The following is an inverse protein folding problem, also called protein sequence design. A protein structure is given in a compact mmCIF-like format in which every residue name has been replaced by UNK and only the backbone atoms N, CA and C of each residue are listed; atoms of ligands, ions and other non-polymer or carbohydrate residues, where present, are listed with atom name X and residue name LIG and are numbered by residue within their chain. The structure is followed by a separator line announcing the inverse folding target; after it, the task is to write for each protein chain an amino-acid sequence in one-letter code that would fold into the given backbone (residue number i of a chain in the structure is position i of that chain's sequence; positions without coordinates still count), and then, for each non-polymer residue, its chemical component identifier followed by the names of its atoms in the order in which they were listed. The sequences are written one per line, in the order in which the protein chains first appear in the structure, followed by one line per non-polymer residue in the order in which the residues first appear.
data_IF_423492884606
#
_entry.id   IF_423492884606
#
_cell.length_a   1.000
_cell.length_b   1.000
_cell.length_c   1.000
_cell.angle_alpha   90.00
_cell.angle_beta   90.00
_cell.angle_gamma   90.00
#
_symmetry.space_group_name_H-M   'P 1'
#
loop_
_entity.id
_entity.type
_entity.pdbx_description
1 polymer ?
#
# COMPACT_ATOMS: atom_id res chain seq x y z
N UNK A 1 5.59 -51.43 -5.88
CA UNK A 1 5.57 -50.54 -4.64
C UNK A 1 7.29 -50.80 -4.14
N UNK A 2 7.52 -49.66 -3.78
CA UNK A 2 7.38 -48.12 -3.25
C UNK A 2 7.48 -47.34 -4.33
N UNK A 3 6.70 -46.04 -4.08
CA UNK A 3 7.06 -44.80 -4.24
C UNK A 3 7.70 -44.07 -3.19
N UNK A 4 8.89 -43.14 -3.65
CA UNK A 4 9.09 -42.07 -2.27
C UNK A 4 9.95 -40.72 -3.11
N UNK A 5 9.65 -39.91 -3.65
CA UNK A 5 9.31 -38.66 -2.84
C UNK A 5 10.37 -37.10 -3.26
N UNK A 6 10.28 -36.39 -3.88
CA UNK A 6 10.58 -34.99 -3.43
C UNK A 6 9.39 -34.20 -4.45
N UNK A 7 8.60 -34.02 -3.41
CA UNK A 7 7.97 -32.48 -4.17
C UNK A 7 8.51 -31.65 -3.43
N UNK A 8 9.76 -31.27 -4.21
CA UNK A 8 10.15 -30.00 -3.95
C UNK A 8 8.59 -28.81 -4.40
N UNK A 9 8.72 -28.46 -3.54
CA UNK A 9 6.99 -27.08 -3.44
C UNK A 9 7.63 -25.90 -3.72
N UNK A 10 7.67 -25.89 -5.64
CA UNK A 10 7.61 -24.61 -6.33
C UNK A 10 6.94 -23.79 -5.87
N UNK A 11 7.75 -23.14 -4.69
CA UNK A 11 6.97 -21.58 -4.60
C UNK A 11 7.60 -20.50 -5.73
N UNK A 12 6.63 -21.09 -6.61
CA UNK A 12 6.20 -19.89 -7.69
C UNK A 12 6.21 -19.06 -7.40
N UNK A 13 7.39 -17.82 -7.52
CA UNK A 13 7.41 -16.30 -7.15
C UNK A 13 6.21 -15.51 -7.89
N UNK A 14 5.41 -15.48 -7.10
CA UNK A 14 4.26 -14.45 -8.07
C UNK A 14 4.68 -13.06 -8.23
N UNK A 15 4.90 -12.93 -9.65
CA UNK A 15 5.18 -11.52 -9.65
C UNK A 15 4.67 -10.21 -9.10
N UNK A 16 4.72 -9.75 -8.89
CA UNK A 16 3.89 -8.68 -7.29
C UNK A 16 3.12 -8.22 -9.10
N UNK A 17 1.89 -7.49 -7.98
CA UNK A 17 1.01 -6.61 -8.76
C UNK A 17 1.27 -5.36 -8.72
N UNK A 18 1.51 -4.30 -9.49
CA UNK A 18 2.02 -2.87 -9.63
C UNK A 18 0.81 -2.22 -9.72
N UNK A 19 0.34 -1.32 -8.73
CA UNK A 19 -0.65 -0.34 -8.86
C UNK A 19 -0.26 0.89 -9.50
N UNK A 20 -0.24 1.74 -10.25
CA UNK A 20 0.43 2.68 -10.58
C UNK A 20 -0.76 3.91 -9.88
N UNK A 21 0.03 5.37 -9.84
CA UNK A 21 -0.85 6.07 -9.54
C UNK A 21 -0.95 7.03 -10.27
N UNK A 22 -1.83 7.63 -10.39
CA UNK A 22 -2.63 8.89 -11.36
C UNK A 22 -2.17 10.23 -10.69
N UNK A 23 -1.34 10.53 -10.09
CA UNK A 23 -1.12 11.78 -9.58
C UNK A 23 -1.10 11.92 -8.05
N UNK A 24 -1.61 11.12 -7.43
CA UNK A 24 -2.07 11.37 -6.24
C UNK A 24 -1.50 10.00 -5.27
N UNK A 25 -1.69 10.15 -3.99
CA UNK A 25 -0.94 9.22 -2.96
C UNK A 25 -1.57 7.81 -3.20
N UNK A 26 -1.04 6.96 -3.30
CA UNK A 26 -1.63 5.23 -3.09
C UNK A 26 -2.70 5.54 -1.87
N UNK A 27 -3.60 4.63 -1.59
CA UNK A 27 -3.84 4.20 -0.66
C UNK A 27 -4.24 2.14 -0.26
N UNK A 28 -3.81 2.21 1.07
CA UNK A 28 -4.16 0.76 1.43
C UNK A 28 -4.95 0.87 2.26
N UNK A 29 -6.23 -0.23 2.04
CA UNK A 29 -7.97 0.24 2.67
C UNK A 29 -8.01 -1.22 3.01
N UNK A 30 -8.55 -1.58 4.07
CA UNK A 30 -9.53 -2.40 4.87
C UNK A 30 -10.75 -2.97 3.59
N UNK A 31 -10.47 -4.35 3.28
CA UNK A 31 -11.91 -4.60 2.78
C UNK A 31 -13.23 -4.60 2.69
N UNK A 32 -13.62 -4.55 4.20
CA UNK A 32 -14.64 -4.43 5.36
C UNK A 32 -14.89 -3.11 4.87
N UNK A 33 -14.26 -1.83 4.50
CA UNK A 33 -14.44 -0.35 4.81
C UNK A 33 -14.54 -0.07 3.07
N UNK A 34 -14.09 -1.20 2.41
CA UNK A 34 -13.45 -0.38 0.96
C UNK A 34 -14.73 0.43 0.09
N UNK A 35 -16.01 -0.41 0.56
CA UNK A 35 -17.31 0.85 -0.33
C UNK A 35 -17.45 1.71 0.33
N UNK A 36 -16.53 2.07 1.63
CA UNK A 36 -16.91 3.46 2.38
C UNK A 36 -15.95 4.39 2.08
N UNK A 37 -15.23 4.04 0.98
CA UNK A 37 -13.92 5.27 0.87
C UNK A 37 -14.51 5.83 -0.51
N UNK A 38 -14.51 6.82 0.05
CA UNK A 38 -14.83 7.91 -0.75
C UNK A 38 -14.10 8.92 -1.66
N UNK A 39 -13.98 8.49 -2.88
CA UNK A 39 -13.31 9.67 -4.01
C UNK A 39 -13.39 11.29 -3.47
N UNK A 40 -12.50 11.96 -4.16
CA UNK A 40 -12.52 13.44 -4.13
C UNK A 40 -13.66 13.89 -4.49
N UNK A 41 -14.78 14.21 -3.58
CA UNK A 41 -15.89 15.13 -4.18
C UNK A 41 -15.82 15.98 -4.57
N UNK A 42 -16.27 16.56 -6.03
CA UNK A 42 -16.21 17.65 -7.19
C UNK A 42 -16.05 18.97 -6.29
N UNK A 43 -16.87 19.07 -4.66
CA UNK A 43 -17.27 20.37 -4.48
C UNK A 43 -15.93 20.14 -2.87
N UNK A 44 -15.21 19.07 -2.50
CA UNK A 44 -14.48 19.30 -1.35
C UNK A 44 -15.56 19.41 0.23
N UNK A 45 -16.62 19.20 -0.27
CA UNK A 45 -17.66 19.63 0.86
C UNK A 45 -18.66 18.85 0.95
N UNK A 46 -18.94 17.92 1.62
CA UNK A 46 -20.02 16.89 2.06
C UNK A 46 -21.22 17.40 1.73
N UNK A 47 -22.86 17.05 0.73
CA UNK A 47 -24.02 17.47 0.99
C UNK A 47 -24.46 17.67 2.63
N UNK A 48 -24.07 18.96 3.42
CA UNK A 48 -24.71 19.13 4.91
C UNK A 48 -23.15 19.54 5.11
N UNK A 49 -23.28 21.08 5.51
CA UNK A 49 -23.01 22.13 6.33
C UNK A 49 -21.49 21.53 6.64
N UNK A 50 -20.76 19.90 6.77
CA UNK A 50 -19.62 19.85 7.65
C UNK A 50 -18.03 20.44 6.68
N UNK A 51 -17.50 21.25 7.93
CA UNK A 51 -15.70 21.83 6.83
C UNK A 51 -15.01 20.72 7.39
N UNK A 52 -15.55 18.98 7.41
CA UNK A 52 -14.83 18.34 7.77
C UNK A 52 -14.13 17.58 6.21
N UNK A 53 -12.84 17.30 6.11
CA UNK A 53 -11.95 16.97 5.26
C UNK A 53 -12.85 15.01 4.73
N UNK A 54 -12.77 15.19 3.53
CA UNK A 54 -13.01 14.14 2.63
C UNK A 54 -12.06 12.80 3.03
N UNK A 55 -12.72 11.84 2.63
CA UNK A 55 -11.66 10.69 2.79
C UNK A 55 -10.24 10.96 2.39
N UNK A 56 -10.42 11.48 0.85
CA UNK A 56 -9.28 11.88 -0.41
C UNK A 56 -8.78 13.02 0.42
N UNK A 57 -8.86 13.81 0.93
CA UNK A 57 -8.41 14.70 1.50
C UNK A 57 -7.90 14.67 3.08
N UNK A 58 -8.25 13.40 3.41
CA UNK A 58 -7.59 12.62 4.84
C UNK A 58 -6.01 12.31 3.97
N UNK A 59 -6.00 11.45 2.82
CA UNK A 59 -4.97 10.74 2.30
C UNK A 59 -3.99 11.99 1.79
N UNK A 60 -3.78 13.28 1.19
CA UNK A 60 -3.67 14.35 0.38
C UNK A 60 -3.16 15.00 2.11
N UNK A 61 -3.03 14.94 3.15
CA UNK A 61 -2.81 15.74 4.10
C UNK A 61 -1.42 14.79 5.22
N UNK A 62 -1.31 13.56 4.74
CA UNK A 62 -0.26 13.09 4.61
C UNK A 62 1.15 13.58 4.13
N UNK A 63 2.11 14.35 5.15
CA UNK A 63 3.24 14.90 4.01
C UNK A 63 4.17 13.77 4.94
N UNK A 64 4.24 13.02 4.91
CA UNK A 64 5.89 12.03 5.14
C UNK A 64 5.90 10.75 4.11
N UNK A 65 6.52 9.76 5.55
CA UNK A 65 7.37 8.41 4.31
C UNK A 65 5.82 7.87 4.48
N UNK A 66 5.42 7.30 5.10
CA UNK A 66 3.85 6.68 5.82
C UNK A 66 3.30 7.36 6.54
N UNK A 67 1.60 7.37 6.16
CA UNK A 67 0.80 7.89 7.71
C UNK A 67 -0.44 6.56 7.37
N UNK A 68 -0.77 6.81 9.10
CA UNK A 68 -2.22 6.05 9.10
C UNK A 68 -3.03 6.81 9.32
N UNK A 69 -4.43 6.62 8.66
CA UNK A 69 -5.63 7.95 8.63
C UNK A 69 -6.63 6.64 9.09
N UNK A 70 -7.45 7.49 9.48
CA UNK A 70 -9.18 6.78 9.97
C UNK A 70 -10.34 6.81 8.10
N UNK A 71 -10.83 5.92 8.27
CA UNK A 71 -11.79 6.09 6.87
C UNK A 71 -13.25 6.32 7.57
N UNK A 72 -14.03 7.35 6.56
CA UNK A 72 -15.13 8.24 6.72
C UNK A 72 -15.36 8.28 7.85
N UNK A 73 -16.45 8.17 8.71
CA UNK A 73 -16.89 8.03 10.36
C UNK A 73 -16.49 6.62 11.42
N UNK A 74 -15.71 5.76 10.49
CA UNK A 74 -15.47 4.57 11.23
C UNK A 74 -14.39 4.27 11.94
N UNK A 75 -13.72 3.28 13.19
CA UNK A 75 -12.87 3.51 13.74
C UNK A 75 -11.78 2.12 12.57
N UNK A 76 -12.20 2.15 11.71
CA UNK A 76 -10.79 1.70 10.38
C UNK A 76 -10.17 2.75 10.16
N UNK A 77 -8.91 2.09 9.85
CA UNK A 77 -7.52 2.41 9.47
C UNK A 77 -7.01 2.39 8.54
N UNK A 78 -7.12 3.13 7.49
CA UNK A 78 -5.85 3.37 6.24
C UNK A 78 -4.59 3.44 6.13
N UNK A 79 -3.89 2.67 5.68
CA UNK A 79 -2.38 3.49 5.47
C UNK A 79 -1.99 3.75 4.41
N UNK A 80 -1.47 5.11 3.91
CA UNK A 80 -0.69 6.08 2.90
C UNK A 80 0.45 5.70 2.96
N UNK A 81 1.02 5.02 1.99
CA UNK A 81 2.08 4.57 1.51
C UNK A 81 2.86 5.98 1.05
N UNK A 82 3.34 6.93 1.77
CA UNK A 82 3.98 8.38 1.36
C UNK A 82 2.92 9.14 0.61
N UNK A 83 3.04 10.54 0.74
CA UNK A 83 2.14 11.51 0.50
C UNK A 83 2.85 11.74 -1.09
N UNK A 84 3.87 11.21 -1.73
CA UNK A 84 3.70 11.79 -3.70
C UNK A 84 3.63 10.23 -3.92
N UNK A 85 2.97 10.34 -4.94
CA UNK A 85 2.68 9.63 -6.18
C UNK A 85 3.45 8.58 -6.40
N UNK A 86 3.65 7.84 -6.45
CA UNK A 86 4.79 6.45 -7.02
C UNK A 86 4.04 4.96 -7.22
N UNK A 87 4.17 4.34 -8.30
CA UNK A 87 4.08 3.18 -8.36
C UNK A 87 4.44 1.97 -7.26
N UNK A 88 3.41 1.46 -7.15
CA UNK A 88 4.01 0.75 -5.88
C UNK A 88 3.09 -0.66 -5.61
N UNK A 89 3.74 -1.44 -4.73
CA UNK A 89 3.33 -2.89 -5.13
C UNK A 89 3.76 -3.66 -3.56
N UNK A 90 2.99 -4.66 -3.47
CA UNK A 90 2.86 -5.13 -2.04
C UNK A 90 4.05 -6.81 -1.88
N UNK A 91 4.56 -6.48 -1.54
CA UNK A 91 5.73 -8.23 -1.25
C UNK A 91 5.17 -9.05 0.00
N UNK A 92 4.07 -9.81 0.03
CA UNK A 92 3.86 -10.76 1.30
C UNK A 92 4.67 -10.80 2.17
N UNK A 93 5.69 -11.54 1.66
CA UNK A 93 7.27 -12.13 1.97
C UNK A 93 7.61 -11.03 3.36
N UNK A 94 7.81 -10.20 2.91
CA UNK A 94 8.53 -9.18 3.70
C UNK A 94 7.09 -8.24 4.41
N UNK A 95 6.12 -8.33 4.22
CA UNK A 95 5.05 -7.33 5.06
C UNK A 95 5.45 -6.06 4.27
N UNK A 96 5.78 -5.32 3.04
CA UNK A 96 6.21 -4.04 2.76
C UNK A 96 5.84 -4.10 1.66
N UNK A 97 5.23 -2.65 1.59
CA UNK A 97 5.06 -1.62 -0.07
C UNK A 97 6.46 -1.02 -0.32
N UNK A 98 6.53 -1.87 -1.63
CA UNK A 98 7.87 -1.49 -1.98
C UNK A 98 7.24 0.01 -3.13
N UNK A 99 7.69 0.72 -3.58
CA UNK A 99 7.65 2.19 -3.94
C UNK A 99 8.53 2.42 -5.27
N UNK A 100 8.26 2.82 -6.11
CA UNK A 100 9.39 2.88 -7.33
C UNK A 100 9.60 4.70 -7.69
N UNK A 101 10.97 5.22 -6.33
CA UNK A 101 11.00 6.15 -6.79
C UNK A 101 12.17 6.59 -7.80
N UNK A 102 12.94 5.53 -8.22
CA UNK A 102 13.88 5.71 -9.34
C UNK A 102 14.51 4.27 -9.72
N UNK A 103 14.29 3.61 -10.81
CA UNK A 103 14.94 2.69 -11.10
C UNK A 103 14.52 2.35 -12.36
N UNK A 104 15.25 1.29 -13.31
CA UNK A 104 15.20 1.32 -15.06
C UNK A 104 14.64 0.49 -14.97
N UNK A 105 14.65 -0.94 -14.04
CA UNK A 105 13.75 -1.91 -13.85
C UNK A 105 12.75 -2.27 -12.51
N UNK A 106 11.58 -3.22 -12.63
CA UNK A 106 11.10 -3.72 -11.90
C UNK A 106 12.22 -5.03 -11.02
N UNK A 107 13.04 -5.50 -11.75
CA UNK A 107 13.87 -6.69 -11.16
C UNK A 107 14.92 -5.73 -10.54
N UNK A 108 15.31 -4.83 -10.84
CA UNK A 108 16.86 -3.83 -10.20
C UNK A 108 15.63 -3.25 -9.24
N UNK A 109 14.53 -2.80 -9.13
CA UNK A 109 14.09 -2.27 -7.80
C UNK A 109 13.89 -3.06 -6.93
N UNK A 110 13.75 -4.68 -7.12
CA UNK A 110 13.09 -6.10 -6.27
C UNK A 110 14.55 -6.02 -5.24
N UNK A 111 15.69 -6.03 -6.18
CA UNK A 111 16.50 -6.50 -5.57
C UNK A 111 17.49 -5.77 -5.11
N UNK A 112 17.28 -4.51 -5.34
CA UNK A 112 17.73 -2.76 -4.47
C UNK A 112 16.59 -3.11 -3.28
N UNK A 113 15.50 -3.41 -2.92
CA UNK A 113 14.43 -3.96 -1.86
C UNK A 113 15.62 -4.79 -1.16
N UNK A 114 15.39 -5.91 -1.74
CA UNK A 114 15.80 -7.36 -0.43
C UNK A 114 17.18 -6.75 -0.30
N UNK A 115 18.27 -5.73 -0.63
CA UNK A 115 19.50 -5.28 -0.46
C UNK A 115 19.14 -4.53 1.32
N UNK A 116 18.43 -3.82 0.88
CA UNK A 116 17.73 -2.66 1.77
C UNK A 116 16.94 -2.86 3.32
N UNK A 117 16.48 -4.43 2.82
CA UNK A 117 15.44 -5.33 3.85
C UNK A 117 16.91 -5.55 4.77
N UNK A 118 17.60 -6.54 4.15
CA UNK A 118 18.61 -7.58 4.90
C UNK A 118 19.24 -6.76 5.43
N UNK A 119 19.98 -5.47 5.00
CA UNK A 119 20.66 -4.66 6.42
C UNK A 119 20.43 -4.15 7.54
N UNK A 120 20.57 -4.42 8.37
CA UNK A 120 20.37 -4.30 9.79
C UNK A 120 20.51 -2.70 9.94
N UNK A 121 21.44 -1.91 9.75
CA UNK A 121 21.57 -0.64 9.38
C UNK A 121 20.35 0.26 8.58
N UNK A 122 20.06 0.13 8.07
CA UNK A 122 19.15 0.58 7.57
C UNK A 122 18.38 1.49 8.52
N UNK A 123 18.35 2.65 8.10
CA UNK A 123 17.44 3.96 8.82
C UNK A 123 16.16 3.47 8.51
N UNK A 124 14.85 3.52 9.88
CA UNK A 124 13.93 3.39 9.07
C UNK A 124 13.00 4.46 10.34
N UNK A 125 12.10 5.27 10.15
CA UNK A 125 11.73 6.05 10.47
C UNK A 125 9.77 5.07 11.39
N UNK A 126 9.78 5.31 12.34
CA UNK A 126 8.12 5.14 13.05
C UNK A 126 7.19 5.62 12.42
N UNK A 127 6.32 5.42 11.23
CA UNK A 127 4.81 5.97 11.00
C UNK A 127 4.11 6.02 11.63
N UNK A 128 3.65 5.10 13.04
CA UNK A 128 2.53 5.07 13.96
C UNK A 128 2.50 3.36 13.89
N UNK A 129 0.93 3.27 14.40
CA UNK A 129 0.52 1.84 14.41
C UNK A 129 -0.96 2.19 14.08
N UNK A 130 -0.73 0.84 13.05
CA UNK A 130 -2.49 0.35 12.28
C UNK A 130 -3.30 -1.08 13.03
N UNK A 131 -4.22 -1.18 13.53
CA UNK A 131 -5.21 -1.83 13.63
C UNK A 131 -5.86 -1.98 12.25
N UNK A 132 -5.63 -3.41 11.74
CA UNK A 132 -6.75 -4.16 10.87
C UNK A 132 -7.54 -4.96 11.23
N UNK A 133 -8.45 -5.52 10.56
CA UNK A 133 -9.68 -6.28 10.81
C UNK A 133 -9.33 -7.53 9.68
N UNK A 134 -8.39 -7.61 8.50
CA UNK A 134 -8.73 -8.59 7.93
C UNK A 134 -7.50 -7.87 6.53
N UNK A 135 -7.67 -8.85 5.75
CA UNK A 135 -7.08 -8.49 4.36
C UNK A 135 -7.39 -6.90 3.88
N UNK A 136 -6.54 -6.29 3.21
CA UNK A 136 -6.91 -4.97 2.37
C UNK A 136 -6.50 -4.90 0.86
N UNK A 137 -6.65 -4.18 0.18
CA UNK A 137 -6.55 -3.50 -1.03
C UNK A 137 -5.61 -2.14 -1.14
N UNK A 138 -4.64 -2.66 -2.03
CA UNK A 138 -3.58 -1.63 -2.49
C UNK A 138 -4.23 -0.21 -3.72
N UNK A 139 -4.85 0.82 -3.91
CA UNK A 139 -5.58 1.28 -5.00
C UNK A 139 -4.99 2.56 -5.25
N UNK A 140 -5.35 3.28 -6.36
CA UNK A 140 -5.18 4.49 -6.70
C UNK A 140 -5.98 5.44 -5.31
N UNK A 141 -5.84 5.87 -4.23
CA UNK A 141 -6.84 7.32 -3.66
C UNK A 141 -8.01 7.96 -4.61
N UNK A 142 -7.84 8.51 -5.57
CA UNK A 142 -8.86 8.99 -6.34
C UNK A 142 -9.80 8.01 -6.48
N UNK A 143 -9.75 6.78 -6.63
CA UNK A 143 -10.85 5.99 -7.24
C UNK A 143 -11.78 5.97 -6.16
N UNK A 144 -13.23 5.93 -5.71
CA UNK A 144 -14.11 5.29 -5.05
C UNK A 144 -13.69 4.03 -4.90
N UNK A 145 -13.87 3.72 -3.61
CA UNK A 145 -13.72 1.61 -3.28
C UNK A 145 -14.86 1.22 -4.00
N UNK A 146 -16.25 1.64 -4.28
CA UNK A 146 -17.36 1.04 -4.90
C UNK A 146 -17.15 0.75 -6.56
N UNK A 147 -16.11 1.35 -7.05
CA UNK A 147 -15.96 1.60 -8.40
C UNK A 147 -14.58 0.75 -9.06
N UNK A 148 -13.92 0.03 -7.93
CA UNK A 148 -12.78 -0.45 -8.16
C UNK A 148 -12.93 -1.99 -9.00
N UNK A 149 -14.65 -2.46 -9.14
CA UNK A 149 -14.88 -3.35 -10.01
C UNK A 149 -15.49 -2.96 -11.53
N UNK A 150 -16.17 -1.67 -11.65
CA UNK A 150 -16.28 -0.64 -12.83
C UNK A 150 -15.40 -0.47 -13.54
N UNK A 151 -15.61 -0.69 -15.29
CA UNK A 151 -14.55 -0.55 -16.19
C UNK A 151 -14.51 0.90 -16.36
N UNK A 152 -13.80 1.49 -16.79
CA UNK A 152 -13.48 3.07 -17.24
C UNK A 152 -14.33 3.25 -18.15
N UNK A 153 -14.96 4.21 -18.94
CA UNK A 153 -15.37 4.48 -20.10
C UNK A 153 -14.92 4.26 -20.96
N UNK A 154 -13.30 4.57 -20.95
CA UNK A 154 -12.36 4.53 -22.06
C UNK A 154 -11.49 3.24 -22.32
N UNK A 155 -12.14 1.56 -21.29
CA UNK A 155 -11.70 0.76 -21.19
C UNK A 155 -10.81 0.56 -20.29
N UNK A 156 -10.39 -0.69 -19.64
CA UNK A 156 -9.42 -0.82 -18.68
C UNK A 156 -10.24 -0.61 -17.17
N UNK A 157 -9.76 -1.59 -15.98
CA UNK A 157 -10.03 -1.37 -14.80
C UNK A 157 -9.07 -0.88 -13.77
N UNK A 158 -9.64 0.06 -12.72
CA UNK A 158 -8.67 0.62 -11.82
C UNK A 158 -7.76 -0.33 -11.15
N UNK A 159 -7.05 0.18 -11.28
CA UNK A 159 -5.59 -0.78 -10.36
C UNK A 159 -5.68 -0.81 -9.66
N UNK A 160 -5.46 -2.03 -9.03
CA UNK A 160 -5.63 -2.32 -7.22
C UNK A 160 -4.61 -3.88 -7.39
N UNK A 161 -4.36 -4.08 -6.00
CA UNK A 161 -3.13 -5.35 -5.71
C UNK A 161 -3.79 -5.76 -4.25
N UNK A 162 -3.76 -7.18 -3.97
CA UNK A 162 -4.45 -7.54 -2.82
C UNK A 162 -3.61 -7.40 -1.75
N UNK A 163 -3.72 -7.28 -0.62
CA UNK A 163 -2.69 -7.03 0.71
C UNK A 163 -3.29 -8.05 1.58
N UNK A 164 -2.90 -9.06 1.63
CA UNK A 164 -3.48 -10.40 2.55
C UNK A 164 -2.65 -10.29 3.84
N UNK A 165 -3.47 -8.91 4.64
CA UNK A 165 -3.16 -8.83 5.93
C UNK A 165 -3.90 -9.73 7.21
N UNK A 166 -3.37 -10.01 7.90
CA UNK A 166 -4.44 -10.92 9.03
C UNK A 166 -5.72 -9.54 10.21
N UNK A 167 -6.31 -9.84 10.65
CA UNK A 167 -6.79 -8.85 11.74
C UNK A 167 -5.35 -8.97 12.72
N UNK A 168 -5.35 -7.42 13.41
CA UNK A 168 -3.99 -7.13 14.64
C UNK A 168 -3.84 -6.03 14.59
N UNK A 169 -2.82 -5.73 15.23
CA UNK A 169 -2.20 -4.91 15.27
C UNK A 169 -0.50 -4.65 15.05
N UNK A 170 -0.58 -3.62 14.17
CA UNK A 170 0.81 -3.16 13.18
C UNK A 170 1.74 -2.39 13.55
N UNK A 171 2.63 -2.12 13.74
CA UNK A 171 3.99 -1.21 13.50
C UNK A 171 4.11 -0.74 11.76
N UNK A 172 3.76 0.52 12.05
CA UNK A 172 4.50 0.82 10.37
C UNK A 172 5.38 1.86 10.59
N UNK A 173 6.77 1.10 9.94
CA UNK A 173 7.87 1.77 9.49
C UNK A 173 8.16 1.73 8.10
N UNK A 174 8.96 3.52 8.03
CA UNK A 174 9.15 3.49 6.39
C UNK A 174 10.43 4.12 6.35
N UNK A 175 11.09 3.71 4.61
CA UNK A 175 12.38 4.64 4.58
C UNK A 175 12.34 4.64 2.88
N UNK A 176 13.06 6.03 2.78
CA UNK A 176 13.46 6.44 1.58
C UNK A 176 15.01 6.18 1.47
N UNK A 177 15.75 5.54 0.47
CA UNK A 177 16.99 5.17 0.31
C UNK A 177 17.19 4.90 -1.04
N UNK A 178 18.59 5.54 -1.12
CA UNK A 178 19.19 5.37 -2.33
C UNK A 178 19.89 3.59 -1.81
N UNK A 179 19.64 2.86 -2.79
CA UNK A 179 20.28 1.39 -2.45
C UNK A 179 21.70 1.20 -3.56
N UNK A 180 21.65 1.72 -4.87
CA UNK A 180 23.08 2.03 -5.87
C UNK A 180 22.76 3.29 -6.66
N UNK A 181 23.80 3.42 -7.27
CA UNK A 181 23.94 4.77 -7.86
C UNK A 181 22.51 4.90 -8.92
N UNK A 182 21.63 3.67 -9.72
CA UNK A 182 20.31 4.15 -10.10
C UNK A 182 19.20 3.70 -9.52
N UNK A 183 19.04 2.77 -8.34
CA UNK A 183 17.87 2.63 -8.06
C UNK A 183 17.78 3.48 -6.39
N UNK A 184 16.79 4.09 -6.36
CA UNK A 184 16.12 5.04 -5.24
C UNK A 184 14.34 3.81 -4.97
N UNK A 185 14.25 3.03 -3.47
CA UNK A 185 13.41 2.36 -3.15
C UNK A 185 12.75 3.37 -2.17
N UNK A 186 11.46 3.16 -2.14
CA UNK A 186 10.44 3.68 -0.52
C UNK A 186 9.94 2.26 -0.43
N UNK A 187 10.42 2.47 0.90
CA UNK A 187 10.05 0.68 1.50
C UNK A 187 8.55 1.22 2.83
N UNK A 188 7.79 0.71 2.82
CA UNK A 188 6.90 1.31 3.95
C UNK A 188 6.72 -0.29 4.33
N UNK A 189 6.87 -0.68 5.68
CA UNK A 189 7.20 -1.92 6.64
C UNK A 189 6.14 -2.03 7.52
N UNK A 190 5.13 -2.70 7.15
CA UNK A 190 4.30 -3.43 8.30
C UNK A 190 4.66 -4.45 9.04
N UNK A 191 4.96 -4.52 10.39
CA UNK A 191 5.24 -5.11 11.45
C UNK A 191 4.22 -5.64 12.45
N UNK A 192 4.08 -7.02 12.56
CA UNK A 192 2.93 -7.30 14.34
C UNK A 192 3.79 -6.56 14.93
N UNK A 193 2.84 -5.93 16.22
CA UNK A 193 3.38 -5.58 17.22
C UNK A 193 2.90 -6.42 18.20
N UNK A 194 4.16 -7.59 18.46
CA UNK A 194 3.80 -8.28 19.62
C UNK A 194 3.02 -7.44 20.69
N UNK A 195 1.64 -8.87 21.30
CA UNK A 195 1.16 -8.21 22.14
C UNK A 195 1.69 -9.04 23.48
#
# INVERSE_FOLDING_TARGET
MSASSTLAADASHVSPVWVESMGDPLIVIPLSTLAAWRRCTETGVMTGDSTAPDDYDRACTVDDLAGVITVGESTAQALVPADEPATSCYLPEHGVFLRRLAADSATGLMAAAQTVLADRATPWKECGTRVSDGPAVLMDSAEAGADLSVVYPGGGMPAQAAVPLPAGRWRVRATHTKADEENWVGLVQILPTNA
#
